data_IF_999346774675
#
_entry.id   IF_999346774675
#
_cell.length_a   1.000
_cell.length_b   1.000
_cell.length_c   1.000
_cell.angle_alpha   90.00
_cell.angle_beta   90.00
_cell.angle_gamma   90.00
#
_symmetry.space_group_name_H-M   'P 1'
#
loop_
_entity.id
_entity.type
_entity.pdbx_description
1 polymer ?
#
# COMPACT_ATOMS: atom_id res chain seq x y z
N UNK A 1 47.68 34.66 -60.87
CA UNK A 1 47.08 34.68 -59.29
C UNK A 1 46.50 33.45 -59.25
N UNK A 2 46.85 32.77 -58.14
CA UNK A 2 46.31 31.31 -57.60
C UNK A 2 45.69 32.14 -56.31
N UNK A 3 44.40 31.76 -56.33
CA UNK A 3 43.57 31.92 -54.98
C UNK A 3 44.07 30.50 -54.36
N UNK A 4 44.50 30.43 -53.31
CA UNK A 4 44.61 29.27 -52.09
C UNK A 4 43.19 29.38 -51.16
N UNK A 5 42.32 28.74 -51.07
CA UNK A 5 41.16 28.34 -50.33
C UNK A 5 41.80 27.61 -48.79
N UNK A 6 41.52 28.08 -48.16
CA UNK A 6 42.03 27.74 -46.80
C UNK A 6 40.86 27.20 -46.25
N UNK A 7 40.35 25.52 -46.25
CA UNK A 7 39.32 24.82 -45.60
C UNK A 7 39.61 24.90 -43.94
N UNK A 8 39.22 25.49 -43.29
CA UNK A 8 38.94 25.72 -41.62
C UNK A 8 38.15 23.92 -41.63
N UNK A 9 38.75 23.23 -40.95
CA UNK A 9 38.21 22.09 -40.22
C UNK A 9 37.94 22.36 -38.61
N UNK A 10 36.55 22.58 -38.70
CA UNK A 10 35.68 22.44 -37.12
C UNK A 10 35.68 21.36 -36.69
N UNK A 11 36.52 20.90 -36.10
CA UNK A 11 36.38 19.59 -35.06
C UNK A 11 34.99 20.08 -33.94
N UNK A 12 33.73 19.31 -33.89
CA UNK A 12 33.05 18.93 -33.13
C UNK A 12 33.53 18.30 -32.00
N UNK A 13 34.04 18.96 -30.83
CA UNK A 13 34.03 17.82 -29.77
C UNK A 13 32.97 17.59 -29.03
N UNK A 14 32.01 16.85 -29.32
CA UNK A 14 30.96 15.85 -28.67
C UNK A 14 31.88 15.79 -26.84
N UNK A 15 30.91 17.15 -26.51
CA UNK A 15 31.17 16.46 -24.51
C UNK A 15 29.74 15.75 -24.24
N UNK A 16 30.45 13.79 -24.14
CA UNK A 16 29.96 13.68 -23.43
C UNK A 16 29.51 13.59 -22.14
N UNK A 17 28.06 14.45 -22.26
CA UNK A 17 28.26 14.76 -20.24
C UNK A 17 27.42 13.38 -19.80
N UNK A 18 28.30 12.33 -19.25
CA UNK A 18 28.13 11.74 -18.47
C UNK A 18 27.34 11.69 -17.43
N UNK A 19 25.80 11.31 -17.25
CA UNK A 19 24.74 11.74 -16.24
C UNK A 19 25.75 11.14 -14.89
N UNK A 20 26.10 11.74 -14.10
CA UNK A 20 26.82 11.08 -13.03
C UNK A 20 25.80 10.71 -11.99
N UNK A 21 25.16 9.78 -11.56
CA UNK A 21 24.00 9.40 -11.30
C UNK A 21 24.43 10.14 -9.56
N UNK A 22 23.94 11.34 -9.13
CA UNK A 22 24.33 11.48 -7.84
C UNK A 22 24.10 11.04 -6.62
N UNK A 23 25.30 10.73 -5.95
CA UNK A 23 25.24 9.73 -4.94
C UNK A 23 24.36 10.20 -4.16
N UNK A 24 23.10 9.62 -4.01
CA UNK A 24 22.47 9.69 -3.06
C UNK A 24 22.87 9.55 -1.72
N UNK A 25 22.52 10.94 -1.16
CA UNK A 25 22.67 11.03 0.73
C UNK A 25 22.14 10.16 1.39
N UNK A 26 20.58 10.80 1.53
CA UNK A 26 19.61 10.12 1.96
C UNK A 26 18.54 9.24 0.86
N UNK A 27 17.99 8.01 1.93
CA UNK A 27 16.96 6.63 0.94
C UNK A 27 15.81 7.33 1.85
N UNK A 28 14.51 7.86 1.45
CA UNK A 28 12.68 8.37 1.90
C UNK A 28 12.28 7.82 1.98
N UNK A 29 11.83 7.21 2.72
CA UNK A 29 10.64 6.40 3.15
C UNK A 29 9.47 6.30 3.58
N UNK A 30 8.61 6.51 2.37
CA UNK A 30 6.69 6.85 2.51
C UNK A 30 6.16 5.64 3.39
N UNK A 31 5.34 5.84 4.51
CA UNK A 31 4.49 5.58 5.43
C UNK A 31 2.97 6.26 5.43
N UNK A 32 2.27 5.30 4.80
CA UNK A 32 1.01 5.61 4.78
C UNK A 32 0.11 6.22 5.95
N UNK A 33 -1.01 7.10 6.15
CA UNK A 33 -1.52 7.34 7.17
C UNK A 33 -2.69 5.89 7.96
N UNK A 34 -2.88 6.27 8.76
CA UNK A 34 -4.43 5.63 9.62
C UNK A 34 -3.85 4.39 10.30
N UNK A 35 -2.81 4.73 11.06
CA UNK A 35 -2.53 4.05 12.49
C UNK A 35 -2.13 4.80 13.09
N UNK A 36 -1.54 4.98 14.45
CA UNK A 36 -0.67 5.31 15.37
C UNK A 36 0.53 5.94 14.56
N UNK A 37 0.98 6.65 14.90
CA UNK A 37 2.05 7.43 14.02
C UNK A 37 3.47 6.98 14.90
N UNK A 38 3.59 6.47 16.10
CA UNK A 38 4.61 6.23 16.82
C UNK A 38 4.51 4.75 16.64
N UNK A 39 3.77 3.87 16.50
CA UNK A 39 3.88 2.60 16.47
C UNK A 39 4.11 2.58 14.70
N UNK A 40 3.70 3.35 13.61
CA UNK A 40 4.21 3.23 12.38
C UNK A 40 5.78 3.34 12.08
N UNK A 41 6.12 4.55 13.04
CA UNK A 41 7.77 4.85 12.83
C UNK A 41 8.39 3.71 13.50
N UNK A 42 7.99 3.23 15.01
CA UNK A 42 8.63 1.78 15.41
C UNK A 42 8.72 0.59 14.88
N UNK A 43 7.69 -0.05 14.05
CA UNK A 43 7.30 -0.69 12.83
C UNK A 43 8.93 -0.61 12.10
N UNK A 44 9.19 0.32 11.58
CA UNK A 44 9.73 0.45 10.40
C UNK A 44 11.47 0.42 10.94
N UNK A 45 11.74 0.72 12.28
CA UNK A 45 13.28 1.36 12.83
C UNK A 45 14.13 0.34 12.40
N UNK A 46 13.95 -1.01 12.36
CA UNK A 46 14.60 -2.08 11.81
C UNK A 46 15.30 -1.42 10.32
N UNK A 47 14.59 -0.87 9.60
CA UNK A 47 15.21 -0.55 8.32
C UNK A 47 15.96 0.48 7.86
N UNK A 48 15.35 1.25 9.08
CA UNK A 48 16.32 2.67 9.20
C UNK A 48 17.80 2.42 9.85
N UNK A 49 17.93 1.41 10.76
CA UNK A 49 19.14 0.58 11.11
C UNK A 49 20.13 0.22 10.36
N UNK A 50 19.25 -0.47 9.56
CA UNK A 50 20.44 -1.57 8.20
C UNK A 50 20.06 -0.88 7.00
N UNK A 51 19.39 -0.06 6.76
CA UNK A 51 19.49 0.15 5.15
C UNK A 51 20.72 1.47 4.75
N UNK A 52 21.14 2.02 5.79
CA UNK A 52 22.25 2.45 4.91
C UNK A 52 23.54 2.17 4.70
N UNK A 53 23.79 1.01 5.39
CA UNK A 53 25.22 -0.14 4.82
C UNK A 53 24.55 -0.76 3.85
N UNK A 54 23.79 -1.30 3.56
CA UNK A 54 23.10 -1.90 2.07
C UNK A 54 23.57 -1.15 0.81
N UNK A 55 22.49 0.30 1.19
CA UNK A 55 22.38 1.06 0.21
C UNK A 55 24.13 2.04 0.12
N UNK A 56 24.42 2.24 0.68
CA UNK A 56 25.72 2.85 1.12
C UNK A 56 25.31 4.80 1.00
N UNK A 57 24.27 4.82 1.98
CA UNK A 57 23.72 6.24 1.98
C UNK A 57 23.86 6.69 3.07
N UNK A 58 23.91 7.89 3.82
CA UNK A 58 24.43 8.36 4.58
C UNK A 58 23.29 7.70 5.69
N UNK A 59 21.95 8.44 5.87
CA UNK A 59 20.92 7.72 6.70
C UNK A 59 19.12 7.36 5.63
N UNK A 60 18.58 6.70 6.52
CA UNK A 60 17.25 6.37 5.75
C UNK A 60 16.62 7.54 6.78
N UNK A 61 15.37 7.90 6.38
CA UNK A 61 14.91 8.63 6.84
C UNK A 61 13.01 8.55 6.50
N UNK A 62 12.35 8.20 8.00
CA UNK A 62 11.03 7.63 7.09
C UNK A 62 9.96 9.66 7.29
N UNK A 63 8.96 9.34 6.60
CA UNK A 63 8.13 10.35 6.11
C UNK A 63 6.34 9.63 6.68
N UNK A 64 6.11 9.90 7.41
CA UNK A 64 4.67 9.22 7.83
C UNK A 64 3.65 10.69 7.35
N UNK A 65 2.98 10.42 6.28
CA UNK A 65 1.96 10.65 5.79
C UNK A 65 0.55 10.92 6.81
N UNK A 66 -0.30 11.89 7.39
CA UNK A 66 -1.36 12.05 7.85
C UNK A 66 -2.43 10.92 6.90
N UNK A 67 -2.40 10.73 5.76
CA UNK A 67 -3.45 10.15 4.89
C UNK A 67 -2.59 9.16 3.60
N UNK A 68 -3.23 8.56 2.83
CA UNK A 68 -2.39 7.63 1.57
C UNK A 68 -1.91 8.76 0.68
N UNK A 69 -2.91 9.82 0.30
CA UNK A 69 -2.78 11.03 -0.53
C UNK A 69 -1.42 11.63 -0.54
N UNK A 70 -0.62 11.59 0.76
CA UNK A 70 -0.06 12.05 0.90
C UNK A 70 1.61 11.31 0.43
N UNK A 71 1.50 10.15 0.61
CA UNK A 71 2.62 9.22 -0.06
C UNK A 71 2.53 8.83 -1.54
N UNK A 72 1.43 9.01 -2.00
CA UNK A 72 1.19 8.91 -3.61
C UNK A 72 1.90 10.25 -4.15
N UNK A 73 1.39 11.68 -3.58
CA UNK A 73 2.04 12.60 -4.08
C UNK A 73 3.59 12.83 -3.88
N UNK A 74 4.03 12.36 -2.81
CA UNK A 74 5.55 11.94 -2.16
C UNK A 74 5.89 11.64 -3.28
N UNK A 75 5.42 10.20 -3.69
CA UNK A 75 6.27 9.63 -4.96
C UNK A 75 6.20 10.07 -6.14
N UNK A 76 4.57 10.47 -6.68
CA UNK A 76 4.85 11.79 -7.90
C UNK A 76 5.76 12.57 -7.73
N UNK A 77 6.29 13.22 -7.06
CA UNK A 77 6.84 14.51 -6.77
C UNK A 77 8.41 14.01 -6.25
N UNK A 78 8.62 13.23 -6.29
CA UNK A 78 10.31 12.28 -6.18
C UNK A 78 10.83 12.78 -4.92
N UNK A 79 9.62 13.39 -4.10
CA UNK A 79 10.41 13.50 -2.65
C UNK A 79 10.28 12.17 -1.96
N UNK A 80 9.68 11.06 -2.21
CA UNK A 80 9.92 9.61 -1.38
C UNK A 80 10.66 8.88 -2.68
N UNK A 81 11.66 7.85 -2.07
CA UNK A 81 12.16 7.05 -2.98
C UNK A 81 11.85 5.03 -2.73
N UNK A 82 11.06 5.35 -1.72
CA UNK A 82 10.37 4.02 -1.44
C UNK A 82 8.93 4.10 -0.72
N UNK A 83 7.72 3.25 -0.92
CA UNK A 83 7.08 3.30 -0.14
C UNK A 83 6.56 1.47 -0.04
N UNK A 84 5.46 0.87 0.30
CA UNK A 84 4.45 0.31 0.11
C UNK A 84 3.34 0.45 0.44
N UNK A 85 2.76 0.32 -0.81
CA UNK A 85 1.21 0.99 -0.85
C UNK A 85 0.02 -0.32 -1.23
N UNK A 86 -1.12 0.00 -0.64
CA UNK A 86 -2.40 -0.90 -1.27
C UNK A 86 -2.12 -0.41 -2.96
N UNK A 87 -2.55 -1.76 -4.25
CA UNK A 87 -2.69 -1.91 -5.40
C UNK A 87 -3.40 -0.69 -6.08
N UNK A 88 -4.65 0.11 -5.10
CA UNK A 88 -5.39 1.38 -5.84
C UNK A 88 -4.55 2.48 -5.52
N UNK A 89 -3.51 2.32 -4.71
CA UNK A 89 -2.60 3.62 -4.18
C UNK A 89 -1.79 3.69 -5.51
N UNK A 90 -0.80 2.46 -5.86
CA UNK A 90 -0.55 2.26 -7.03
C UNK A 90 -0.82 2.29 -8.24
N UNK A 91 -2.53 2.62 -8.81
CA UNK A 91 -3.48 2.19 -9.96
C UNK A 91 -3.42 4.08 -9.58
N UNK A 92 -3.10 4.74 -8.55
CA UNK A 92 -3.70 6.32 -8.84
C UNK A 92 -2.01 6.66 -9.27
N UNK A 93 -1.29 6.11 -8.57
CA UNK A 93 0.10 6.88 -8.90
C UNK A 93 0.51 6.72 -11.12
N UNK A 94 0.16 5.20 -11.16
CA UNK A 94 0.08 4.53 -12.57
C UNK A 94 -0.49 5.24 -13.66
N UNK A 95 -2.00 5.82 -13.33
CA UNK A 95 -2.33 6.13 -14.24
C UNK A 95 -2.30 7.89 -14.40
N UNK A 96 -1.64 8.59 -13.36
CA UNK A 96 -0.96 9.52 -13.45
C UNK A 96 0.00 9.75 -14.00
N UNK A 97 1.35 9.07 -13.63
CA UNK A 97 2.04 8.73 -14.54
C UNK A 97 2.97 7.14 -14.21
N UNK A 98 2.98 6.78 -15.41
CA UNK A 98 3.51 4.97 -15.31
C UNK A 98 4.53 4.76 -14.88
N UNK A 99 5.39 5.81 -15.14
CA UNK A 99 7.10 5.88 -15.09
C UNK A 99 7.81 6.63 -14.01
N UNK A 100 6.32 7.03 -12.70
CA UNK A 100 6.90 7.61 -11.62
C UNK A 100 7.68 6.51 -10.48
N UNK A 101 7.49 5.46 -10.54
CA UNK A 101 7.71 4.31 -9.58
C UNK A 101 7.62 2.94 -10.16
N UNK A 102 8.52 1.92 -10.12
CA UNK A 102 8.51 0.34 -10.23
C UNK A 102 8.09 -0.22 -9.35
N UNK A 103 6.82 -1.32 -9.20
CA UNK A 103 6.75 -2.35 -8.54
C UNK A 103 7.88 -3.40 -8.38
N UNK A 104 8.31 -3.19 -7.53
CA UNK A 104 9.59 -4.46 -7.52
C UNK A 104 9.35 -5.66 -6.83
N UNK A 105 7.94 -5.42 -5.71
CA UNK A 105 8.28 -6.89 -4.92
C UNK A 105 6.70 -6.73 -4.47
N UNK A 106 5.96 -7.92 -3.88
CA UNK A 106 4.87 -7.83 -3.14
C UNK A 106 5.03 -9.31 -2.15
N UNK A 107 4.12 -9.51 -0.92
CA UNK A 107 4.27 -10.37 -0.39
C UNK A 107 3.60 -11.14 -0.96
N UNK A 108 3.96 -12.40 -0.02
CA UNK A 108 3.42 -14.06 -0.04
C UNK A 108 2.72 -14.68 1.04
N UNK A 109 1.59 -15.00 1.11
CA UNK A 109 0.55 -15.15 2.35
C UNK A 109 1.75 -16.54 2.93
N UNK A 110 1.35 -17.23 3.92
CA UNK A 110 1.65 -18.46 4.89
C UNK A 110 1.41 -19.67 4.02
N UNK A 111 0.55 -19.45 3.33
CA UNK A 111 -0.57 -20.43 2.83
C UNK A 111 0.08 -20.26 1.28
N UNK A 112 0.98 -19.13 0.85
CA UNK A 112 1.72 -19.23 -0.50
C UNK A 112 0.59 -18.39 -1.24
N UNK A 113 -0.89 -17.65 -0.91
CA UNK A 113 -1.50 -17.07 -1.80
C UNK A 113 -0.86 -15.77 -2.28
N UNK A 114 -0.83 -14.77 -3.57
CA UNK A 114 -0.34 -13.42 -3.11
C UNK A 114 -1.32 -12.44 -3.42
N UNK A 115 -2.45 -12.53 -2.18
CA UNK A 115 -3.79 -11.73 -2.09
C UNK A 115 -3.82 -12.14 -0.56
N UNK A 116 -5.18 -10.73 -0.43
CA UNK A 116 -5.71 -10.47 0.80
C UNK A 116 -7.20 -10.33 0.82
N UNK A 117 -8.23 -10.07 1.28
CA UNK A 117 -9.35 -9.76 1.38
C UNK A 117 -9.70 -8.59 2.20
N UNK A 118 -10.49 -7.57 1.16
CA UNK A 118 -11.99 -6.91 1.92
C UNK A 118 -12.68 -7.39 2.83
N UNK A 119 -12.91 -7.01 3.71
CA UNK A 119 -13.66 -7.44 4.93
C UNK A 119 -14.86 -6.17 5.52
N UNK A 120 -15.89 -6.72 5.53
CA UNK A 120 -16.54 -6.00 6.38
C UNK A 120 -17.36 -6.80 7.70
N UNK A 121 -16.87 -5.30 8.79
CA UNK A 121 -16.95 -5.65 10.16
C UNK A 121 -18.09 -4.54 10.92
N UNK A 122 -18.91 -5.59 11.66
CA UNK A 122 -19.86 -4.65 12.41
C UNK A 122 -19.65 -5.21 13.96
N UNK A 123 -20.42 -4.35 14.81
CA UNK A 123 -20.47 -4.95 16.50
C UNK A 123 -21.43 -6.06 16.56
N UNK A 124 -20.81 -6.49 16.98
CA UNK A 124 -21.29 -8.06 17.71
C UNK A 124 -22.59 -7.80 18.12
N UNK A 125 -23.22 -6.57 19.34
CA UNK A 125 -24.14 -6.72 19.86
C UNK A 125 -25.08 -5.79 18.93
N UNK A 126 -24.59 -5.50 18.30
CA UNK A 126 -25.67 -4.56 17.11
C UNK A 126 -26.95 -6.20 16.43
N UNK A 127 -26.54 -7.38 16.50
CA UNK A 127 -27.12 -8.66 15.72
C UNK A 127 -27.32 -8.67 14.41
N UNK A 128 -26.11 -7.83 14.17
CA UNK A 128 -26.44 -7.81 12.32
C UNK A 128 -25.94 -9.59 12.11
N UNK A 129 -26.19 -9.96 10.94
CA UNK A 129 -26.02 -10.96 10.80
C UNK A 129 -25.72 -11.62 9.01
N UNK A 130 -26.03 -10.10 8.11
CA UNK A 130 -25.33 -10.55 6.90
C UNK A 130 -25.75 -8.83 6.40
N UNK A 131 -24.68 -8.43 5.57
CA UNK A 131 -25.15 -7.08 4.95
C UNK A 131 -26.59 -6.91 4.21
N UNK A 132 -27.33 -7.44 4.27
CA UNK A 132 -28.57 -7.00 4.02
C UNK A 132 -29.27 -6.08 5.29
N UNK A 133 -28.58 -6.97 6.43
CA UNK A 133 -29.05 -5.98 7.90
C UNK A 133 -28.93 -4.68 7.72
N UNK A 134 -27.88 -4.21 6.40
CA UNK A 134 -26.92 -3.06 7.19
C UNK A 134 -28.00 -2.08 5.95
N UNK A 135 -29.00 -2.40 5.10
CA UNK A 135 -29.74 -1.40 4.31
C UNK A 135 -29.81 -0.56 4.97
N UNK A 136 -30.07 0.95 5.06
CA UNK A 136 -30.35 2.23 5.28
C UNK A 136 -29.57 2.17 6.36
N UNK A 137 -28.14 2.01 6.79
CA UNK A 137 -27.40 2.17 7.92
C UNK A 137 -26.31 2.91 7.54
N UNK A 138 -25.10 3.79 8.13
CA UNK A 138 -24.19 4.13 7.98
C UNK A 138 -22.55 2.94 7.83
N UNK A 139 -22.31 3.32 6.73
CA UNK A 139 -20.95 2.33 6.32
C UNK A 139 -20.06 3.51 6.11
N UNK A 140 -19.01 2.86 7.15
CA UNK A 140 -17.36 3.47 6.88
C UNK A 140 -16.28 2.91 5.99
N UNK A 141 -16.10 3.21 5.32
CA UNK A 141 -14.44 3.34 4.60
C UNK A 141 -13.21 3.57 5.06
N UNK A 142 -11.98 3.15 4.91
CA UNK A 142 -10.97 3.53 5.37
C UNK A 142 -10.31 4.95 5.44
N UNK A 143 -10.37 4.55 3.32
CA UNK A 143 -9.37 6.02 2.97
C UNK A 143 -9.61 5.83 1.46
N UNK A 144 -9.86 6.99 1.34
CA UNK A 144 -9.93 7.00 -0.37
C UNK A 144 -8.82 6.32 -1.40
N UNK A 145 -8.31 6.13 -1.30
CA UNK A 145 -6.65 5.82 -1.71
C UNK A 145 -6.33 3.89 -1.34
N UNK A 146 -7.48 3.47 -0.44
CA UNK A 146 -7.12 1.99 -0.20
C UNK A 146 -8.04 1.07 -1.05
N UNK A 147 -7.25 0.25 -1.41
CA UNK A 147 -7.78 -0.84 -2.37
C UNK A 147 -9.21 -1.51 -1.48
N UNK A 148 -8.23 -2.23 -0.13
CA UNK A 148 -9.79 -2.97 0.55
C UNK A 148 -10.65 -1.92 1.02
N UNK A 149 -9.99 -0.92 1.96
CA UNK A 149 -10.83 0.06 2.37
C UNK A 149 -11.74 0.57 1.70
N UNK A 150 -11.55 0.73 0.37
CA UNK A 150 -12.71 1.84 -0.97
C UNK A 150 -13.36 1.34 -1.77
N UNK A 151 -11.45 0.88 -3.04
CA UNK A 151 -11.80 0.66 -4.24
C UNK A 151 -12.75 -0.63 -4.21
N UNK A 152 -12.38 -1.48 -3.75
CA UNK A 152 -12.83 -2.86 -3.77
C UNK A 152 -14.17 -3.02 -3.47
N UNK A 153 -14.56 -2.98 -1.80
CA UNK A 153 -15.84 -2.62 -1.65
C UNK A 153 -16.69 -2.07 -2.54
N UNK A 154 -16.15 -0.47 -2.95
CA UNK A 154 -16.88 0.20 -3.51
C UNK A 154 -17.73 -0.35 -5.17
N UNK A 155 -17.12 -1.46 -5.76
CA UNK A 155 -17.14 -1.85 -7.04
C UNK A 155 -17.65 -3.18 -6.82
N UNK A 156 -17.37 -4.18 -5.76
CA UNK A 156 -18.19 -5.59 -5.38
C UNK A 156 -19.27 -5.50 -4.38
N UNK A 157 -19.31 -4.88 -3.36
CA UNK A 157 -20.44 -5.17 -3.18
C UNK A 157 -21.77 -4.66 -3.21
N UNK A 158 -21.90 -3.94 -4.57
CA UNK A 158 -23.36 -3.52 -5.03
C UNK A 158 -23.47 -5.15 -5.96
N UNK A 159 -22.56 -6.25 -6.20
CA UNK A 159 -23.66 -7.25 -6.85
C UNK A 159 -23.50 -8.16 -5.39
N UNK A 160 -23.14 -7.82 -4.32
CA UNK A 160 -24.08 -8.63 -3.10
C UNK A 160 -25.27 -8.10 -2.59
N UNK A 161 -25.58 -7.02 -2.86
CA UNK A 161 -26.60 -6.29 -2.20
C UNK A 161 -28.03 -5.85 -3.25
N UNK A 162 -27.47 -6.15 -4.43
CA UNK A 162 -28.31 -5.67 -5.80
C UNK A 162 -28.26 -4.24 -5.63
N UNK A 163 -27.81 -3.16 -5.59
CA UNK A 163 -27.70 -1.92 -5.47
C UNK A 163 -26.70 -1.04 -5.60
N UNK A 164 -26.28 0.22 -5.71
CA UNK A 164 -25.34 0.92 -5.75
C UNK A 164 -24.87 0.91 -4.13
N UNK A 165 -23.75 1.14 -3.85
CA UNK A 165 -23.39 1.36 -2.17
C UNK A 165 -23.90 2.83 -1.84
N UNK A 166 -24.16 3.88 -2.16
CA UNK A 166 -24.68 5.07 -1.84
C UNK A 166 -26.35 4.87 -2.03
N UNK A 167 -26.90 3.68 -2.41
CA UNK A 167 -28.15 3.65 -2.70
C UNK A 167 -28.97 2.53 -1.03
N UNK A 168 -28.12 1.90 -0.99
CA UNK A 168 -28.33 0.59 0.05
C UNK A 168 -28.18 1.26 1.49
N UNK A 169 -26.97 2.15 1.28
CA UNK A 169 -26.89 2.55 2.70
C UNK A 169 -26.74 4.16 2.85
N UNK A 170 -27.27 4.79 4.30
CA UNK A 170 -27.95 6.03 4.15
C UNK A 170 -27.07 6.87 4.38
N UNK A 171 -26.09 6.93 4.69
CA UNK A 171 -24.69 7.88 4.66
C UNK A 171 -23.61 6.48 4.34
N UNK A 172 -22.02 7.35 3.92
CA UNK A 172 -21.12 7.06 4.03
C UNK A 172 -19.81 7.44 4.05
N UNK A 173 -18.85 7.28 4.73
CA UNK A 173 -17.73 8.47 5.33
C UNK A 173 -16.58 7.43 5.12
N UNK A 174 -15.28 8.51 5.78
CA UNK A 174 -14.52 7.58 5.60
C UNK A 174 -13.75 7.95 7.55
N UNK A 175 -13.11 6.73 8.07
CA UNK A 175 -12.47 6.86 9.29
C UNK A 175 -11.01 6.79 9.14
N UNK A 176 -10.26 7.72 7.96
CA UNK A 176 -8.93 8.30 7.84
C UNK A 176 -7.84 7.11 8.20
N UNK A 177 -8.16 5.51 7.65
CA UNK A 177 -7.72 4.22 7.34
C UNK A 177 -8.29 3.75 8.16
N UNK A 178 -7.75 2.29 8.17
CA UNK A 178 -8.06 0.93 8.56
C UNK A 178 -8.42 1.22 9.64
N UNK A 179 -7.17 1.42 11.22
CA UNK A 179 -7.32 1.09 12.16
C UNK A 179 -8.62 2.13 12.99
N UNK A 180 -8.33 3.28 12.20
CA UNK A 180 -9.11 4.48 12.73
C UNK A 180 -10.56 3.98 12.51
N UNK A 181 -10.65 3.23 11.27
CA UNK A 181 -12.11 3.19 10.56
C UNK A 181 -12.99 1.84 11.72
N UNK A 182 -11.99 1.03 12.00
CA UNK A 182 -12.35 -0.79 12.81
C UNK A 182 -12.63 -0.11 14.51
N UNK A 183 -11.80 0.98 14.98
CA UNK A 183 -12.27 2.10 16.15
C UNK A 183 -13.64 2.84 16.11
N UNK A 184 -13.68 3.95 14.95
CA UNK A 184 -15.01 4.10 14.34
C UNK A 184 -16.56 3.25 14.72
N UNK A 185 -15.92 2.29 14.06
CA UNK A 185 -17.45 1.41 14.40
C UNK A 185 -17.07 0.80 15.15
N UNK A 186 -16.68 0.39 16.82
CA UNK A 186 -16.89 0.10 17.64
C UNK A 186 -16.92 1.06 18.43
N UNK A 187 -16.39 2.68 18.54
CA UNK A 187 -17.46 3.68 19.11
C UNK A 187 -18.87 4.10 18.46
N UNK A 188 -19.15 3.01 17.50
CA UNK A 188 -20.31 3.46 17.07
C UNK A 188 -21.01 4.86 15.83
N UNK A 189 -19.76 5.26 15.65
CA UNK A 189 -19.59 6.50 15.03
C UNK A 189 -20.26 6.05 13.25
N UNK A 190 -20.18 4.38 12.95
CA UNK A 190 -20.71 3.60 11.60
C UNK A 190 -21.27 2.70 12.51
N UNK A 191 -22.19 2.15 11.43
CA UNK A 191 -22.60 0.77 12.03
C UNK A 191 -21.86 -0.29 11.45
N UNK A 192 -21.41 -0.38 10.42
CA UNK A 192 -20.35 -0.74 9.63
C UNK A 192 -18.84 -0.36 8.91
N UNK A 193 -18.06 -1.10 8.90
CA UNK A 193 -16.57 -0.65 8.32
C UNK A 193 -16.36 -1.34 7.34
N UNK A 194 -15.57 -1.19 6.55
CA UNK A 194 -14.63 -1.66 5.12
C UNK A 194 -12.70 -2.15 6.11
N UNK A 195 -12.75 -3.48 6.35
CA UNK A 195 -10.88 -3.29 6.32
C UNK A 195 -10.54 -4.54 5.93
N UNK A 196 -9.22 -5.00 6.49
CA UNK A 196 -8.61 -6.30 5.72
C UNK A 196 -7.96 -7.19 6.56
N UNK A 197 -7.76 -8.57 5.93
CA UNK A 197 -7.07 -9.48 6.58
C UNK A 197 -6.44 -10.53 5.55
N UNK A 198 -5.70 -11.35 5.91
CA UNK A 198 -5.45 -12.47 4.67
C UNK A 198 -5.90 -13.40 4.76
N UNK A 199 -7.36 -13.44 5.30
CA UNK A 199 -8.16 -14.76 5.13
C UNK A 199 -7.33 -16.36 5.29
N UNK A 200 -6.22 -16.21 5.56
CA UNK A 200 -5.76 -17.06 6.01
C UNK A 200 -5.81 -17.51 7.98
N UNK A 201 -5.93 -18.56 8.23
CA UNK A 201 -6.42 -18.65 9.27
C UNK A 201 -8.15 -18.53 9.98
N UNK A 202 -8.19 -18.67 11.26
CA UNK A 202 -9.75 -18.31 11.66
C UNK A 202 -10.21 -16.84 11.88
N UNK A 203 -10.81 -16.18 11.12
CA UNK A 203 -11.72 -14.63 11.78
C UNK A 203 -11.55 -14.70 13.35
N UNK A 204 -12.00 -15.33 13.80
CA UNK A 204 -11.99 -15.12 15.91
C UNK A 204 -10.29 -14.54 15.61
N UNK A 205 -9.80 -15.43 15.22
CA UNK A 205 -8.28 -14.50 16.01
C UNK A 205 -7.19 -13.67 15.19
N UNK A 206 -8.53 -12.95 14.36
CA UNK A 206 -7.74 -12.08 13.66
C UNK A 206 -7.22 -12.57 12.22
N UNK A 207 -7.28 -13.50 12.10
CA UNK A 207 -6.11 -14.08 10.73
C UNK A 207 -4.94 -14.40 11.68
N UNK A 208 -4.10 -14.39 10.30
CA UNK A 208 -2.58 -14.06 10.03
C UNK A 208 -1.79 -12.92 10.38
N UNK A 209 -2.26 -12.45 9.14
CA UNK A 209 -1.94 -10.27 8.81
C UNK A 209 -3.02 -9.86 8.59
N UNK A 210 -2.97 -8.49 7.91
CA UNK A 210 -3.75 -7.61 8.11
C UNK A 210 -4.07 -6.60 9.17
N UNK A 211 -4.89 -6.07 8.64
CA UNK A 211 -5.44 -4.97 9.99
C UNK A 211 -5.87 -5.72 11.30
N UNK A 212 -6.64 -6.49 11.11
CA UNK A 212 -7.37 -7.13 12.04
C UNK A 212 -6.59 -7.87 12.97
N UNK A 213 -5.50 -8.39 12.95
CA UNK A 213 -4.39 -9.13 13.31
C UNK A 213 -3.46 -8.03 14.08
N UNK A 214 -2.89 -6.95 13.19
CA UNK A 214 -2.48 -5.53 13.77
C UNK A 214 -3.06 -5.16 14.78
N UNK A 215 -4.34 -5.52 15.23
CA UNK A 215 -4.88 -4.74 16.24
C UNK A 215 -5.18 -5.60 17.33
N UNK A 216 -5.29 -6.83 16.99
CA UNK A 216 -5.45 -7.61 18.05
C UNK A 216 -4.27 -7.45 18.73
N UNK A 217 -2.54 -7.81 18.16
CA UNK A 217 -1.44 -8.01 18.66
C UNK A 217 -1.22 -6.88 19.22
N UNK A 218 -1.36 -5.34 19.03
CA UNK A 218 -1.75 -4.40 20.05
C UNK A 218 -3.06 -4.21 21.16
N UNK A 219 -3.63 -5.12 21.37
CA UNK A 219 -4.35 -5.26 22.38
C UNK A 219 -5.64 -4.21 22.39
N UNK A 220 -5.73 -3.72 21.04
CA UNK A 220 -6.66 -2.51 21.29
C UNK A 220 -8.49 -2.70 20.35
N UNK A 221 -7.87 -4.36 19.70
CA UNK A 221 -9.59 -5.00 19.13
C UNK A 221 -8.97 -6.34 19.90
N UNK A 222 -10.29 -6.88 20.40
CA UNK A 222 -10.62 -7.80 20.63
C UNK A 222 -12.18 -8.71 19.63
N UNK A 223 -11.65 -9.53 18.80
CA UNK A 223 -12.54 -10.10 18.13
C UNK A 223 -13.95 -10.88 18.05
N UNK A 224 -14.35 -11.19 19.64
CA UNK A 224 -14.97 -11.13 20.28
C UNK A 224 -16.43 -9.97 20.02
N UNK A 225 -16.27 -8.31 19.58
CA UNK A 225 -16.86 -7.12 20.02
C UNK A 225 -17.26 -6.97 18.31
N UNK A 226 -16.71 -7.83 17.60
CA UNK A 226 -17.16 -7.71 15.76
C UNK A 226 -17.40 -8.96 15.73
N UNK A 227 -18.27 -8.70 14.02
CA UNK A 227 -18.65 -9.71 13.07
C UNK A 227 -18.12 -9.39 11.61
N UNK A 228 -17.88 -10.36 11.02
CA UNK A 228 -17.64 -10.37 9.70
C UNK A 228 -18.48 -10.44 9.14
N UNK A 229 -19.47 -9.69 8.17
CA UNK A 229 -20.69 -9.57 7.39
C UNK A 229 -20.29 -10.07 6.23
N UNK A 230 -18.90 -9.51 5.26
CA UNK A 230 -18.86 -9.72 4.05
C UNK A 230 -17.41 -9.47 3.62
N UNK A 231 -17.06 -10.84 2.52
CA UNK A 231 -15.78 -10.92 2.36
C UNK A 231 -15.40 -10.25 0.80
N UNK A 232 -14.62 -10.01 0.27
CA UNK A 232 -14.19 -9.86 -1.14
C UNK A 232 -14.07 -11.11 -1.94
N UNK A 233 -13.73 -10.67 -3.56
CA UNK A 233 -12.95 -11.77 -3.85
C UNK A 233 -11.42 -11.26 -3.51
N UNK A 234 -10.52 -12.37 -3.82
CA UNK A 234 -8.99 -11.85 -3.53
C UNK A 234 -8.68 -11.27 -4.29
N UNK A 235 -7.81 -9.93 -3.70
CA UNK A 235 -7.13 -8.88 -3.98
C UNK A 235 -5.66 -8.76 -4.06
N UNK A 236 -5.01 -8.26 -5.27
CA UNK A 236 -3.48 -8.92 -5.21
C UNK A 236 -3.21 -8.46 -3.97
N UNK A 237 -2.30 -8.59 -3.01
CA UNK A 237 -1.14 -7.73 -1.88
C UNK A 237 -0.67 -6.78 -3.10
N UNK A 238 -0.53 -5.60 -1.68
CA UNK A 238 0.02 -4.51 -2.53
C UNK A 238 1.57 -4.24 -2.99
N UNK A 239 1.92 -3.57 -3.63
CA UNK A 239 3.32 -3.10 -4.23
C UNK A 239 4.32 -2.82 -3.29
N UNK A 240 5.22 -3.52 -3.24
CA UNK A 240 6.84 -2.41 -2.71
C UNK A 240 6.66 -1.61 -4.24
N UNK A 241 7.05 -0.11 -3.83
CA UNK A 241 7.08 0.71 -5.19
C UNK A 241 8.67 1.62 -4.67
N UNK A 242 9.58 1.51 -5.57
CA UNK A 242 10.70 2.59 -5.15
C UNK A 242 10.58 3.10 -6.65
N UNK A 243 11.04 4.99 -6.36
CA UNK A 243 11.06 5.79 -7.49
C UNK A 243 11.90 5.03 -8.81
N UNK A 244 11.13 5.16 -9.83
CA UNK A 244 12.14 4.85 -11.32
C UNK A 244 13.69 5.48 -11.59
N UNK A 245 13.99 6.87 -11.09
CA UNK A 245 15.22 7.62 -11.58
C UNK A 245 16.08 7.40 -10.53
N UNK A 246 15.86 6.56 -9.49
CA UNK A 246 16.82 5.79 -8.53
C UNK A 246 17.92 4.56 -9.49
N UNK A 247 19.13 5.06 -9.03
CA UNK A 247 20.45 4.21 -9.98
C UNK A 247 20.02 2.75 -9.92
N UNK A 248 20.25 1.85 -10.50
CA UNK A 248 19.81 0.09 -10.95
C UNK A 248 20.79 -0.55 -9.91
N UNK A 249 21.61 -0.14 -9.50
CA UNK A 249 22.53 -1.12 -8.52
C UNK A 249 21.95 -0.69 -7.01
N UNK A 250 21.29 0.57 -6.67
CA UNK A 250 20.16 0.54 -5.39
C UNK A 250 19.44 0.32 -5.80
N UNK A 251 18.10 -0.08 -6.58
CA UNK A 251 16.99 -0.35 -6.93
C UNK A 251 17.43 -2.40 -6.69
N UNK A 252 18.40 -2.73 -6.79
CA UNK A 252 18.88 -4.01 -7.14
C UNK A 252 19.51 -4.26 -5.70
N UNK A 253 20.59 -3.53 -4.70
CA UNK A 253 20.22 -3.58 -3.74
C UNK A 253 19.25 -3.63 -2.29
N UNK A 254 18.51 -2.83 -2.84
CA UNK A 254 16.91 -3.04 -2.11
C UNK A 254 16.35 -3.69 -2.19
N UNK A 255 16.58 -4.03 -3.40
CA UNK A 255 14.97 -5.45 -4.15
C UNK A 255 16.17 -6.87 -3.10
N UNK A 256 17.38 -7.03 -3.09
CA UNK A 256 17.82 -8.22 -2.66
C UNK A 256 17.65 -8.11 -0.93
N UNK A 257 17.87 -7.16 -0.56
CA UNK A 257 18.00 -6.88 0.62
C UNK A 257 16.68 -7.59 1.25
N UNK A 258 15.02 -6.54 0.92
CA UNK A 258 14.08 -7.08 1.53
C UNK A 258 13.62 -8.54 0.77
N UNK A 259 13.95 -9.36 -0.35
CA UNK A 259 13.81 -10.28 -0.50
C UNK A 259 14.18 -11.36 0.65
N UNK A 260 16.02 -10.56 1.20
CA UNK A 260 16.37 -11.30 2.22
C UNK A 260 15.50 -11.51 3.45
N UNK A 261 14.73 -10.64 3.66
CA UNK A 261 14.94 -9.97 4.94
C UNK A 261 14.09 -10.82 5.90
N UNK A 262 12.84 -11.55 5.12
CA UNK A 262 12.31 -12.73 5.95
C UNK A 262 13.16 -14.17 6.63
N UNK A 263 14.72 -13.81 6.02
CA UNK A 263 15.54 -14.98 6.45
C UNK A 263 16.24 -14.71 7.09
N UNK A 264 17.10 -13.34 6.94
CA UNK A 264 18.07 -12.71 7.45
C UNK A 264 17.49 -11.83 8.93
N UNK A 265 16.18 -11.06 9.05
CA UNK A 265 15.30 -11.01 10.39
C UNK A 265 14.14 -10.73 10.51
N UNK A 266 13.73 -11.92 10.64
CA UNK A 266 12.29 -12.42 10.53
C UNK A 266 11.31 -11.70 11.71
N UNK A 267 11.91 -10.78 12.64
CA UNK A 267 11.05 -9.97 13.29
C UNK A 267 11.15 -8.45 12.97
N UNK A 268 11.74 -8.11 12.13
CA UNK A 268 11.88 -7.36 11.27
C UNK A 268 10.81 -7.16 10.16
N UNK A 269 10.88 -8.01 9.22
CA UNK A 269 9.73 -8.82 8.44
C UNK A 269 8.07 -8.53 8.77
N UNK A 270 8.03 -8.92 9.63
CA UNK A 270 6.65 -9.34 10.24
C UNK A 270 5.97 -7.76 10.68
N UNK A 271 7.78 -7.48 11.64
CA UNK A 271 6.80 -5.83 12.18
C UNK A 271 6.47 -4.85 10.98
N UNK A 272 7.30 -5.23 9.84
CA UNK A 272 6.64 -3.96 8.46
C UNK A 272 5.98 -4.16 7.85
N UNK A 273 5.58 -5.75 8.04
CA UNK A 273 4.29 -6.07 7.36
C UNK A 273 2.90 -6.15 7.78
N UNK A 274 3.17 -6.53 9.34
CA UNK A 274 2.03 -6.59 10.04
C UNK A 274 1.30 -7.73 10.55
N UNK A 275 2.30 -9.00 10.63
CA UNK A 275 1.89 -9.95 10.95
C UNK A 275 2.81 -11.28 10.17
N UNK A 276 2.27 -12.64 10.07
CA UNK A 276 2.67 -13.74 9.72
C UNK A 276 3.17 -13.85 8.15
N UNK A 277 4.11 -13.23 7.10
CA UNK A 277 3.80 -13.85 5.96
C UNK A 277 5.13 -14.54 5.48
N UNK A 278 5.09 -15.25 4.72
CA UNK A 278 6.01 -16.81 3.82
C UNK A 278 7.46 -15.62 3.47
N UNK A 279 7.30 -14.38 2.20
CA UNK A 279 8.16 -14.05 2.07
C UNK A 279 8.06 -12.79 1.01
N UNK A 280 9.01 -12.22 0.31
CA UNK A 280 8.17 -11.79 -1.31
C UNK A 280 8.37 -12.66 -2.20
N UNK A 281 7.98 -11.55 -3.25
CA UNK A 281 8.41 -12.38 -4.71
C UNK A 281 8.00 -10.83 -5.38
N UNK A 282 8.74 -10.83 -6.79
CA UNK A 282 9.10 -10.16 -7.33
C UNK A 282 7.26 -9.97 -8.36
N UNK A 283 7.40 -8.38 -8.50
CA UNK A 283 5.94 -8.80 -9.47
C UNK A 283 6.09 -7.70 -10.28
N UNK A 284 5.58 -7.08 -11.71
CA UNK A 284 5.32 -6.37 -12.61
C UNK A 284 3.67 -5.43 -12.08
N UNK A 285 3.94 -4.10 -13.11
CA UNK A 285 2.74 -3.38 -13.24
C UNK A 285 1.46 -4.93 -13.92
N UNK A 286 1.72 -5.59 -14.29
CA UNK A 286 0.48 -6.40 -15.30
C UNK A 286 -0.35 -7.07 -14.21
N UNK A 287 0.59 -7.65 -12.85
CA UNK A 287 -0.18 -8.41 -11.23
C UNK A 287 -1.06 -7.07 -10.79
N UNK A 288 -1.13 -6.07 -11.32
CA UNK A 288 -2.06 -5.13 -10.64
C UNK A 288 -2.92 -3.96 -11.67
N UNK A 289 -3.49 -4.82 -12.98
CA UNK A 289 -4.22 -4.50 -13.78
C UNK A 289 -5.49 -4.40 -13.51
N UNK A 290 -5.86 -5.39 -13.34
CA UNK A 290 -7.49 -5.44 -12.69
C UNK A 290 -8.04 -4.46 -11.92
N UNK A 291 -7.06 -4.12 -10.94
CA UNK A 291 -7.28 -3.20 -9.73
C UNK A 291 -6.73 -1.60 -10.58
N UNK A 292 -6.01 -1.58 -11.75
CA UNK A 292 -5.61 -0.30 -12.11
C UNK A 292 -7.26 0.03 -13.06
N UNK A 293 -8.04 -0.95 -14.12
CA UNK A 293 -8.91 -0.91 -14.43
C UNK A 293 -10.08 -0.31 -13.42
N UNK A 294 -10.62 -1.19 -12.73
CA UNK A 294 -11.14 -0.76 -11.48
C UNK A 294 -11.09 0.57 -10.84
N UNK A 295 -9.82 0.78 -10.62
CA UNK A 295 -9.59 2.73 -10.51
C UNK A 295 -10.39 3.68 -11.35
N UNK A 296 -9.27 2.93 -12.95
CA UNK A 296 -9.97 4.18 -13.43
C UNK A 296 -11.43 3.85 -14.51
N UNK A 297 -11.99 2.93 -13.89
CA UNK A 297 -13.96 3.24 -13.91
C UNK A 297 -14.40 3.32 -13.42
N UNK A 298 -13.67 3.54 -11.87
CA UNK A 298 -14.43 4.62 -10.94
C UNK A 298 -14.25 5.93 -10.64
N UNK A 299 -12.89 6.37 -11.41
CA UNK A 299 -12.78 7.86 -11.87
C UNK A 299 -13.43 8.85 -13.26
N UNK A 300 -14.02 7.34 -13.76
CA UNK A 300 -14.50 8.02 -14.84
C UNK A 300 -16.40 8.31 -15.10
N UNK A 301 -16.90 7.79 -14.20
CA UNK A 301 -18.21 7.51 -13.51
C UNK A 301 -18.46 8.32 -12.50
#
# INVERSE_FOLDING_TARGET
MLKKTLLAATAFLALASGAFAEDLKEFRVGIIGGENEADRLKSYQCVVDQLPAVLGVQKVSLFPAADYDGVVQGLLGGTLDYAELGASGYAKIYLADAKAVEPILTTVQTDGSMGYYSILVARKDKGFKSVADLKGKKLGFADPDSTSGYLVPLVTLPETVGAPVKEFFAETGFGGGHENLVLEVLKGTFDAGTTFGSGVGDFKDGYTSGNLRKMVDKGILNMDDIVELWKSPLIPNGPIVVRSTLNTDMKSKFKDYMMNLPKSDPACFSAIEGGDFKSFVEVTPDFYKPIIDARKATIGG
#
